data_IF_756838412110
#
_entry.id   IF_756838412110
#
_cell.length_a   1.000
_cell.length_b   1.000
_cell.length_c   1.000
_cell.angle_alpha   90.00
_cell.angle_beta   90.00
_cell.angle_gamma   90.00
#
_symmetry.space_group_name_H-M   'P 1'
#
loop_
_entity.id
_entity.type
_entity.pdbx_description
1 polymer ?
#
# COMPACT_ATOMS: atom_id res chain seq x y z
N UNK A 1 17.82 -20.54 -8.28
CA UNK A 1 16.53 -19.77 -8.12
C UNK A 1 16.59 -19.67 -6.52
N UNK A 2 17.19 -17.61 -6.51
CA UNK A 2 17.05 -17.19 -5.66
C UNK A 2 15.89 -16.71 -5.03
N UNK A 3 15.53 -17.33 -4.08
CA UNK A 3 14.55 -17.07 -2.81
C UNK A 3 14.44 -15.29 -2.77
N UNK A 4 14.16 -14.70 -3.07
CA UNK A 4 13.58 -13.65 -2.50
C UNK A 4 13.46 -13.59 -1.27
N UNK A 5 13.40 -13.34 0.05
CA UNK A 5 13.22 -13.06 1.17
C UNK A 5 12.96 -11.53 1.41
N UNK A 6 12.40 -11.44 0.34
CA UNK A 6 11.26 -10.36 0.29
C UNK A 6 10.13 -9.97 1.06
N UNK A 7 9.96 -9.24 1.82
CA UNK A 7 8.44 -8.65 2.99
C UNK A 7 7.72 -9.18 2.42
N UNK A 8 6.88 -10.02 2.71
CA UNK A 8 5.21 -10.33 2.63
C UNK A 8 4.38 -9.22 1.95
N UNK A 9 4.91 -7.50 2.19
CA UNK A 9 4.28 -6.02 1.25
C UNK A 9 5.50 -6.08 -0.25
N UNK A 10 6.19 -6.22 -0.50
CA UNK A 10 6.77 -6.27 -1.77
C UNK A 10 6.18 -7.32 -2.61
N UNK A 11 5.65 -8.75 -1.84
CA UNK A 11 4.99 -9.22 -3.02
C UNK A 11 3.29 -9.13 -3.03
N UNK A 12 3.14 -8.21 -2.00
CA UNK A 12 1.31 -7.42 -2.01
C UNK A 12 1.19 -6.63 -2.70
N UNK A 13 2.09 -5.17 -2.89
CA UNK A 13 2.01 -4.62 -3.63
C UNK A 13 2.49 -5.31 -5.28
N UNK A 14 3.30 -6.01 -5.59
CA UNK A 14 3.78 -6.34 -6.14
C UNK A 14 2.26 -7.67 -7.09
N UNK A 15 1.55 -7.96 -6.31
CA UNK A 15 0.64 -8.90 -6.62
C UNK A 15 -0.65 -7.92 -6.71
N UNK A 16 -0.75 -6.61 -6.79
CA UNK A 16 -1.83 -5.57 -7.38
C UNK A 16 -1.24 -5.45 -8.82
N UNK A 17 0.17 -5.03 -9.08
CA UNK A 17 1.03 -5.01 -10.09
C UNK A 17 0.89 -6.08 -11.15
N UNK A 18 1.19 -7.05 -10.15
CA UNK A 18 1.41 -8.35 -11.32
C UNK A 18 -0.05 -8.83 -11.87
N UNK A 19 -0.95 -8.89 -11.00
CA UNK A 19 -2.79 -9.44 -11.78
C UNK A 19 -2.95 -8.33 -12.57
N UNK A 20 -2.54 -6.44 -12.35
CA UNK A 20 -2.68 -5.72 -13.57
C UNK A 20 -1.71 -5.67 -14.70
N UNK A 21 -0.44 -6.27 -14.32
CA UNK A 21 0.18 -6.23 -15.76
C UNK A 21 -0.31 -7.51 -16.30
N UNK A 22 -0.26 -8.54 -15.74
CA UNK A 22 -1.35 -9.75 -16.54
C UNK A 22 -1.95 -9.32 -18.00
N UNK A 23 -2.99 -8.45 -17.43
CA UNK A 23 -3.72 -7.67 -18.05
C UNK A 23 -3.49 -6.54 -19.54
N UNK A 24 -2.70 -7.00 -19.28
CA UNK A 24 -1.99 -5.97 -20.63
C UNK A 24 -2.64 -6.24 -22.08
N UNK A 25 -2.99 -7.27 -21.81
CA UNK A 25 -4.06 -7.62 -23.21
C UNK A 25 -5.74 -7.42 -22.60
N UNK A 26 -5.95 -7.10 -21.68
CA UNK A 26 -7.42 -6.71 -20.95
C UNK A 26 -7.30 -5.41 -21.10
N UNK A 27 -8.65 -4.81 -21.39
CA UNK A 27 -8.49 -3.43 -20.94
C UNK A 27 -9.48 -2.98 -20.16
N UNK A 28 -10.66 -3.92 -19.41
CA UNK A 28 -11.74 -3.46 -18.41
C UNK A 28 -11.57 -4.54 -17.63
N UNK A 29 -12.19 -3.47 -16.61
CA UNK A 29 -12.09 -4.09 -15.46
C UNK A 29 -13.69 -4.27 -15.02
N UNK A 30 -14.02 -5.18 -14.93
CA UNK A 30 -15.39 -5.34 -13.58
C UNK A 30 -15.05 -5.54 -12.23
N UNK A 31 -15.71 -4.95 -11.63
CA UNK A 31 -15.83 -4.99 -10.09
C UNK A 31 -17.22 -6.09 -10.13
N UNK A 32 -16.64 -7.11 -9.66
CA UNK A 32 -17.76 -8.06 -8.58
C UNK A 32 -17.65 -8.20 -7.04
N UNK A 33 -18.40 -8.07 -6.83
CA UNK A 33 -18.60 -7.90 -5.09
C UNK A 33 -17.07 -8.91 -4.38
N UNK A 34 -16.77 -7.92 -4.08
CA UNK A 34 -15.34 -7.94 -3.24
C UNK A 34 -15.87 -9.54 -2.74
N UNK A 35 -14.61 -9.90 -2.83
CA UNK A 35 -14.61 -11.64 -2.21
C UNK A 35 -13.49 -12.05 -1.20
N UNK A 36 -13.42 -11.26 0.20
CA UNK A 36 -12.19 -11.41 0.41
C UNK A 36 -11.31 -12.68 1.16
N UNK A 37 -10.13 -12.31 0.15
CA UNK A 37 -9.14 -13.17 1.43
C UNK A 37 -8.34 -11.98 1.64
N UNK A 38 -8.57 -11.82 3.15
CA UNK A 38 -7.54 -10.59 3.74
C UNK A 38 -5.92 -10.88 3.48
N UNK A 39 -4.97 -9.40 3.72
CA UNK A 39 -4.06 -9.31 4.41
C UNK A 39 -4.52 -9.82 6.19
N UNK A 40 -4.67 -11.00 6.17
CA UNK A 40 -4.34 -11.55 7.97
C UNK A 40 -3.33 -10.65 8.85
N UNK A 41 -2.93 -9.24 8.13
CA UNK A 41 -1.11 -9.44 8.26
C UNK A 41 -1.26 -8.41 10.23
N UNK A 42 -2.69 -8.17 10.85
CA UNK A 42 -2.31 -8.00 12.01
C UNK A 42 -3.23 -9.09 12.97
N UNK A 43 -3.36 -10.40 12.23
CA UNK A 43 -4.14 -11.48 13.21
C UNK A 43 -2.82 -11.94 12.79
N UNK A 44 -1.72 -12.43 12.12
CA UNK A 44 -0.63 -12.99 12.05
C UNK A 44 0.23 -12.65 12.83
N UNK A 45 0.22 -11.10 13.18
CA UNK A 45 1.23 -10.18 13.68
C UNK A 45 0.62 -10.20 15.48
N UNK A 46 -0.62 -10.40 15.49
CA UNK A 46 -1.07 -10.24 16.96
C UNK A 46 -0.82 -11.98 17.48
N UNK A 47 -0.93 -13.39 16.40
CA UNK A 47 -0.70 -14.37 16.76
C UNK A 47 0.87 -14.80 16.83
N UNK A 48 1.89 -14.36 16.07
CA UNK A 48 3.12 -14.29 16.43
C UNK A 48 3.71 -13.39 17.56
N UNK A 49 3.38 -12.48 17.72
CA UNK A 49 3.60 -11.57 19.25
C UNK A 49 2.78 -12.17 20.38
N UNK A 50 1.72 -12.76 20.18
CA UNK A 50 1.24 -13.36 21.44
C UNK A 50 1.97 -14.83 21.90
N UNK A 51 2.21 -15.62 21.01
CA UNK A 51 2.30 -16.89 20.77
C UNK A 51 3.84 -17.35 20.58
N UNK A 52 4.86 -16.18 20.23
CA UNK A 52 6.07 -16.45 19.92
C UNK A 52 7.57 -15.21 19.88
N UNK A 53 6.40 -14.04 20.47
CA UNK A 53 7.26 -13.12 20.91
C UNK A 53 7.62 -12.84 22.39
N UNK A 54 8.86 -13.34 23.10
CA UNK A 54 8.59 -13.00 23.89
C UNK A 54 9.41 -11.91 24.68
N UNK A 55 9.91 -11.15 23.99
CA UNK A 55 10.20 -9.95 24.28
C UNK A 55 8.81 -9.02 23.82
N UNK A 56 7.45 -9.32 23.43
CA UNK A 56 6.62 -8.65 24.08
C UNK A 56 5.81 -8.99 25.36
N UNK A 57 6.39 -10.11 26.01
CA UNK A 57 6.15 -10.56 27.43
C UNK A 57 6.97 -9.69 28.04
N UNK A 58 8.25 -9.98 27.88
CA UNK A 58 9.54 -8.99 28.34
C UNK A 58 9.46 -7.71 28.44
N UNK A 59 8.34 -6.54 27.62
CA UNK A 59 8.55 -5.93 27.31
C UNK A 59 7.30 -5.07 28.28
N UNK A 60 6.17 -5.87 27.79
CA UNK A 60 4.92 -5.44 29.25
C UNK A 60 5.33 -5.92 30.59
N UNK A 61 6.04 -7.01 30.76
CA UNK A 61 6.55 -6.81 32.10
C UNK A 61 7.72 -5.79 32.49
N UNK A 62 8.65 -4.89 31.56
CA UNK A 62 9.28 -4.41 31.77
C UNK A 62 9.50 -3.00 31.27
N UNK A 63 8.19 -2.32 31.11
CA UNK A 63 8.31 -1.66 29.60
C UNK A 63 9.28 -0.15 29.65
N UNK A 64 10.26 -0.36 31.06
CA UNK A 64 11.03 0.84 31.10
C UNK A 64 12.19 0.08 30.36
N UNK A 65 12.53 -1.16 29.90
CA UNK A 65 13.54 -1.69 29.68
C UNK A 65 13.91 -1.58 28.02
N UNK A 66 13.42 -1.22 27.48
CA UNK A 66 13.20 -0.72 26.26
C UNK A 66 12.09 -0.06 25.27
N UNK A 67 11.69 1.01 25.83
CA UNK A 67 10.50 1.77 25.91
C UNK A 67 10.20 1.72 24.27
N UNK A 68 11.11 2.25 23.29
CA UNK A 68 11.15 2.45 22.22
C UNK A 68 10.07 1.21 21.44
N UNK A 69 11.20 0.10 21.91
CA UNK A 69 10.75 -1.36 21.13
C UNK A 69 9.39 -1.54 21.00
N UNK A 70 8.89 -1.29 22.24
CA UNK A 70 7.51 -1.66 23.37
C UNK A 70 6.33 -0.74 22.17
N UNK A 71 6.95 0.39 21.99
CA UNK A 71 6.22 1.28 21.13
C UNK A 71 5.66 0.98 19.44
N UNK A 72 6.99 0.50 18.80
CA UNK A 72 7.03 0.35 17.43
C UNK A 72 6.31 -1.27 16.93
N UNK A 73 5.87 -2.01 18.33
CA UNK A 73 5.45 -3.14 18.39
C UNK A 73 4.26 -2.70 18.22
N UNK A 74 3.32 -1.80 19.26
CA UNK A 74 2.43 -1.35 19.40
C UNK A 74 1.50 -0.39 18.42
N UNK A 75 2.77 0.72 18.03
CA UNK A 75 2.71 1.35 16.77
C UNK A 75 1.61 0.59 15.61
N UNK A 76 2.59 -0.56 15.19
CA UNK A 76 2.31 -1.33 14.09
C UNK A 76 1.22 -1.93 14.48
N UNK A 77 0.74 -2.51 15.07
CA UNK A 77 -1.20 -3.12 15.45
C UNK A 77 -2.27 -2.01 15.01
N UNK A 78 -1.57 -0.92 16.22
CA UNK A 78 -2.71 -0.12 15.61
C UNK A 78 -2.90 0.57 14.62
N UNK A 79 -1.55 0.60 13.72
CA UNK A 79 -1.64 1.24 12.25
C UNK A 79 -2.24 -0.09 11.14
N UNK A 80 -2.57 -1.20 11.60
CA UNK A 80 -3.03 -1.96 10.48
C UNK A 80 -4.13 -3.03 10.69
N UNK A 81 -5.35 -2.64 9.87
CA UNK A 81 -5.93 -3.44 9.37
C UNK A 81 -6.06 -4.53 8.71
N UNK A 82 -7.46 -5.81 9.11
CA UNK A 82 -7.62 -6.60 8.31
C UNK A 82 -8.25 -6.62 6.98
N UNK A 83 -7.58 -6.84 5.73
CA UNK A 83 -9.11 -7.00 4.40
C UNK A 83 -8.77 -7.13 3.35
N UNK A 84 -9.84 -7.10 2.35
CA UNK A 84 -9.46 -8.30 1.63
C UNK A 84 -9.95 -7.45 -0.21
N UNK A 85 -9.57 -7.57 -1.15
CA UNK A 85 -9.95 -6.87 -2.28
C UNK A 85 -9.65 -7.87 -3.37
N UNK A 86 -10.63 -7.98 -4.42
CA UNK A 86 -10.73 -8.58 -5.50
C UNK A 86 -11.02 -8.12 -6.89
N UNK A 87 -10.44 -8.29 -7.77
CA UNK A 87 -11.28 -7.23 -9.37
C UNK A 87 -11.08 -8.59 -10.42
N UNK A 88 -12.00 -8.69 -11.42
CA UNK A 88 -12.35 -9.71 -11.96
C UNK A 88 -11.73 -8.81 -13.61
N UNK A 89 -10.78 -8.35 -14.04
CA UNK A 89 -10.14 -8.28 -14.98
C UNK A 89 -10.76 -8.96 -16.60
N UNK A 90 -11.43 -8.09 -17.50
CA UNK A 90 -11.68 -8.91 -18.61
C UNK A 90 -11.39 -8.11 -20.22
N UNK A 91 -11.12 -8.97 -21.30
CA UNK A 91 -11.00 -8.03 -22.67
C UNK A 91 -12.12 -7.38 -23.11
N UNK A 92 -13.66 -7.15 -23.01
CA UNK A 92 -14.40 -6.60 -22.69
C UNK A 92 -15.65 -5.96 -21.99
N UNK A 93 -15.91 -5.07 -21.97
CA UNK A 93 -16.84 -4.69 -21.08
C UNK A 93 -18.36 -5.49 -20.95
N UNK A 94 -18.52 -6.22 -20.07
CA UNK A 94 -19.86 -7.15 -19.39
C UNK A 94 -20.69 -6.75 -18.57
N UNK A 95 -20.49 -5.60 -17.74
CA UNK A 95 -21.16 -5.05 -16.57
C UNK A 95 -21.17 -3.39 -16.59
N UNK A 96 -22.14 -2.77 -15.83
CA UNK A 96 -22.35 -1.82 -15.80
C UNK A 96 -22.48 -1.47 -13.64
N UNK A 97 -21.46 -1.06 -13.27
CA UNK A 97 -20.44 -0.63 -13.87
C UNK A 97 -19.14 -0.92 -14.66
N UNK A 98 -18.19 -0.82 -15.38
CA UNK A 98 -17.07 -0.93 -16.56
C UNK A 98 -16.23 0.04 -16.14
N UNK A 99 -15.08 -0.54 -15.93
CA UNK A 99 -13.81 0.57 -15.84
C UNK A 99 -12.58 0.25 -16.76
N UNK A 100 -12.27 0.76 -17.36
CA UNK A 100 -10.99 0.43 -18.50
C UNK A 100 -10.07 0.99 -17.59
N UNK A 101 -8.61 0.51 -17.91
CA UNK A 101 -7.74 0.47 -17.24
C UNK A 101 -6.80 1.50 -18.30
N UNK A 102 -6.45 2.34 -18.49
CA UNK A 102 -5.81 3.01 -19.51
C UNK A 102 -4.43 2.66 -19.41
N UNK A 103 -3.78 2.75 -18.14
CA UNK A 103 -2.38 2.40 -18.26
C UNK A 103 -2.10 2.06 -16.75
N UNK A 104 -0.35 1.42 -16.62
CA UNK A 104 -0.39 1.48 -14.94
C UNK A 104 1.74 1.53 -15.26
N UNK A 105 1.59 2.67 -14.23
CA UNK A 105 2.84 2.48 -14.37
C UNK A 105 3.10 2.25 -12.73
N UNK A 106 4.76 2.22 -12.62
CA UNK A 106 5.34 1.65 -11.57
C UNK A 106 7.11 2.16 -11.70
N UNK A 107 7.33 2.49 -10.67
CA UNK A 107 8.57 2.76 -9.94
C UNK A 107 9.39 2.55 -8.67
N UNK A 108 10.67 1.83 -8.26
CA UNK A 108 10.92 1.22 -7.23
C UNK A 108 12.60 2.00 -7.27
N UNK A 109 12.44 2.37 -5.66
CA UNK A 109 13.83 3.07 -5.55
C UNK A 109 14.52 1.66 -4.67
N UNK A 110 13.98 0.64 -4.38
CA UNK A 110 14.72 -0.66 -4.08
C UNK A 110 16.66 -0.75 -3.77
N UNK A 111 16.77 -0.16 -5.31
CA UNK A 111 18.10 -0.36 -5.68
C UNK A 111 18.93 0.90 -4.85
N UNK A 112 18.39 2.12 -4.85
CA UNK A 112 18.69 3.22 -4.38
C UNK A 112 18.89 3.40 -2.27
N UNK A 113 17.83 2.66 -1.69
CA UNK A 113 16.85 3.09 -0.85
C UNK A 113 17.17 2.00 0.19
N UNK A 114 18.02 1.78 1.33
CA UNK A 114 17.58 0.52 2.25
C UNK A 114 16.31 0.10 2.28
N UNK A 115 16.06 -0.94 2.58
CA UNK A 115 15.08 -1.78 2.99
C UNK A 115 14.53 -0.62 4.57
N UNK A 116 13.29 -0.09 4.50
CA UNK A 116 12.31 0.47 5.49
C UNK A 116 11.57 -0.72 5.78
N UNK A 117 10.95 -1.33 5.28
CA UNK A 117 10.20 -2.30 6.08
C UNK A 117 10.80 -3.85 6.24
N UNK A 118 10.16 -4.24 6.89
CA UNK A 118 10.60 -6.34 6.98
C UNK A 118 10.15 -7.15 7.75
N UNK A 119 10.03 -8.31 7.77
CA UNK A 119 9.90 -9.29 9.03
C UNK A 119 10.43 -10.10 8.87
N UNK A 120 10.46 -11.44 9.75
CA UNK A 120 11.31 -12.92 9.84
C UNK A 120 12.83 -12.50 9.41
N UNK A 121 13.28 -11.67 9.64
CA UNK A 121 14.46 -10.84 9.28
C UNK A 121 15.29 -9.73 9.97
N UNK A 122 16.45 -9.57 10.02
CA UNK A 122 16.66 -8.69 10.87
C UNK A 122 18.13 -7.68 9.83
N UNK A 123 17.79 -5.78 9.74
CA UNK A 123 19.16 -5.28 8.82
C UNK A 123 20.10 -5.14 9.60
N UNK A 124 21.18 -5.63 8.74
CA UNK A 124 22.95 -5.78 8.86
C UNK A 124 23.24 -3.95 8.84
N UNK A 125 24.22 -3.82 9.18
CA UNK A 125 25.14 -2.98 9.11
C UNK A 125 25.11 -2.61 7.50
N UNK A 126 25.46 -3.36 6.96
CA UNK A 126 25.62 -3.55 5.23
C UNK A 126 24.44 -3.61 4.73
N UNK A 127 23.48 -3.09 4.89
CA UNK A 127 22.00 -3.08 4.64
C UNK A 127 21.27 -4.51 3.98
N UNK A 128 22.32 -5.78 4.50
CA UNK A 128 21.65 -7.25 3.86
C UNK A 128 20.55 -6.83 5.29
N UNK A 129 19.38 -7.62 4.67
CA UNK A 129 18.58 -8.61 5.29
C UNK A 129 19.18 -9.90 5.83
N UNK A 130 19.51 -10.05 6.88
CA UNK A 130 19.62 -11.47 7.27
C UNK A 130 18.44 -12.13 8.13
N UNK A 131 18.07 -13.37 6.95
CA UNK A 131 16.69 -13.86 7.50
C UNK A 131 16.90 -14.68 8.88
N UNK A 132 15.78 -15.28 9.06
CA UNK A 132 15.39 -15.74 10.36
C UNK A 132 15.68 -17.02 10.43
N UNK A 133 15.93 -17.55 9.46
CA UNK A 133 16.80 -19.09 8.85
C UNK A 133 18.43 -19.31 9.32
N UNK A 134 18.91 -18.25 9.41
CA UNK A 134 19.90 -17.71 9.72
C UNK A 134 20.39 -17.60 11.14
N UNK A 135 19.68 -18.00 12.15
CA UNK A 135 19.57 -17.88 13.43
C UNK A 135 19.11 -18.81 14.12
N UNK A 136 20.07 -19.24 15.70
CA UNK A 136 19.09 -20.58 16.58
C UNK A 136 17.78 -20.04 17.01
N UNK A 137 17.31 -21.13 17.66
CA UNK A 137 15.86 -20.83 17.83
C UNK A 137 16.00 -20.07 19.13
N UNK A 138 17.23 -19.84 19.91
CA UNK A 138 17.50 -19.01 21.01
C UNK A 138 17.09 -17.76 21.04
N UNK A 139 18.53 -17.21 19.53
CA UNK A 139 18.64 -15.76 19.19
C UNK A 139 17.77 -15.46 18.29
N UNK A 140 16.66 -16.06 17.75
CA UNK A 140 15.11 -15.73 17.37
C UNK A 140 14.45 -14.93 18.07
N UNK A 141 14.38 -15.67 19.51
CA UNK A 141 13.78 -15.52 20.91
C UNK A 141 14.25 -14.53 21.15
N UNK A 142 15.52 -14.32 21.61
CA UNK A 142 16.41 -12.99 22.27
C UNK A 142 16.24 -11.61 21.47
N UNK A 143 16.51 -11.80 20.23
CA UNK A 143 16.05 -10.42 19.01
C UNK A 143 14.93 -10.52 18.71
N UNK A 144 13.54 -11.20 18.82
CA UNK A 144 12.72 -10.64 18.12
C UNK A 144 12.57 -10.51 16.84
N UNK A 145 13.55 -11.69 16.11
CA UNK A 145 14.06 -11.73 14.67
C UNK A 145 12.07 -12.12 14.14
N UNK A 146 11.18 -12.62 14.24
CA UNK A 146 10.33 -12.94 13.71
C UNK A 146 9.00 -11.57 13.34
N UNK A 147 9.26 -10.37 14.23
CA UNK A 147 8.33 -9.44 14.58
C UNK A 147 8.44 -8.27 13.15
N UNK A 148 7.39 -7.85 12.95
CA UNK A 148 7.90 -6.59 11.25
C UNK A 148 8.50 -5.45 12.28
N UNK A 149 8.95 -5.16 11.23
CA UNK A 149 9.98 -3.80 11.98
C UNK A 149 9.68 -2.91 10.74
N UNK A 150 9.44 -1.39 10.98
CA UNK A 150 9.92 -0.50 9.87
C UNK A 150 10.65 0.54 10.42
N UNK A 151 11.36 0.90 9.76
CA UNK A 151 12.51 2.02 10.45
C UNK A 151 11.53 3.50 9.58
N UNK A 152 11.14 3.72 11.05
CA UNK A 152 10.53 5.16 10.71
C UNK A 152 11.04 6.65 10.23
N UNK A 153 12.06 6.47 10.57
CA UNK A 153 12.94 7.82 9.89
C UNK A 153 13.27 7.61 8.75
N UNK A 154 13.81 6.08 7.89
CA UNK A 154 13.94 6.49 6.32
C UNK A 154 12.34 6.74 6.05
N UNK A 155 11.15 5.91 6.25
CA UNK A 155 9.66 6.32 6.14
C UNK A 155 10.04 7.56 6.20
N UNK A 156 9.69 8.41 6.97
CA UNK A 156 9.50 10.29 6.62
C UNK A 156 10.14 10.92 6.22
N UNK A 157 11.52 10.55 5.95
CA UNK A 157 12.38 11.03 4.86
C UNK A 157 12.09 10.74 3.28
N UNK A 158 12.15 9.06 2.77
CA UNK A 158 11.73 9.27 1.94
C UNK A 158 10.01 9.34 1.46
N UNK A 159 9.44 8.56 2.02
CA UNK A 159 7.72 8.33 1.34
C UNK A 159 7.29 9.09 0.33
N UNK A 160 6.98 10.47 1.05
CA UNK A 160 6.15 11.05 0.32
C UNK A 160 6.81 11.91 -1.07
N UNK A 161 8.20 12.29 -0.43
CA UNK A 161 9.07 12.82 -1.88
C UNK A 161 9.47 12.18 -2.94
N UNK A 162 9.77 10.57 -3.05
CA UNK A 162 9.67 9.72 -3.78
C UNK A 162 8.37 9.41 -4.93
N UNK A 163 7.89 9.29 -3.79
CA UNK A 163 6.11 9.18 -3.96
C UNK A 163 5.73 10.31 -5.25
N UNK A 164 6.10 11.64 -4.50
CA UNK A 164 5.84 12.56 -5.69
C UNK A 164 6.53 12.82 -6.42
N UNK A 165 7.50 12.71 -6.82
CA UNK A 165 8.82 12.34 -7.71
C UNK A 165 8.23 11.46 -9.46
N UNK A 166 7.88 10.30 -8.26
CA UNK A 166 6.88 9.52 -9.18
C UNK A 166 5.61 10.29 -9.68
N UNK A 167 4.92 10.18 -9.34
CA UNK A 167 3.76 11.28 -9.69
C UNK A 167 3.91 12.23 -10.75
N UNK A 168 4.96 13.27 -10.48
CA UNK A 168 5.15 14.14 -11.92
C UNK A 168 5.67 13.51 -12.88
N UNK A 169 6.79 12.37 -12.73
CA UNK A 169 7.03 11.55 -13.27
C UNK A 169 6.49 11.07 -14.69
N UNK A 170 4.88 10.33 -13.87
CA UNK A 170 4.12 9.81 -14.34
C UNK A 170 2.77 10.68 -15.07
N UNK A 171 2.46 12.03 -14.45
CA UNK A 171 1.73 13.05 -15.13
C UNK A 171 2.48 13.18 -16.42
N UNK A 172 3.71 13.87 -16.51
CA UNK A 172 4.52 14.25 -17.56
C UNK A 172 4.46 13.26 -18.77
N UNK A 173 4.60 12.07 -18.48
CA UNK A 173 5.05 10.97 -19.27
C UNK A 173 3.56 10.63 -20.20
N UNK A 174 2.32 10.56 -20.02
CA UNK A 174 1.15 10.74 -20.14
C UNK A 174 0.50 11.66 -20.89
N UNK A 175 1.74 12.92 -20.31
CA UNK A 175 1.00 14.55 -20.87
C UNK A 175 -0.66 14.25 -19.99
N UNK A 176 -0.81 14.07 -19.03
CA UNK A 176 -2.13 13.62 -18.19
C UNK A 176 -1.67 15.03 -17.49
N UNK A 177 -3.03 16.11 -17.82
CA UNK A 177 -2.84 17.46 -16.83
C UNK A 177 -3.57 16.73 -15.44
N UNK A 178 -3.58 17.08 -14.31
CA UNK A 178 -4.81 17.49 -13.02
C UNK A 178 -5.98 17.48 -13.47
N UNK A 179 -6.25 18.83 -13.55
CA UNK A 179 -7.51 19.02 -14.26
C UNK A 179 -8.45 18.43 -14.50
N UNK A 180 -7.51 16.86 -15.89
CA UNK A 180 -8.24 15.85 -16.72
C UNK A 180 -8.79 14.97 -15.82
N UNK A 181 -8.23 15.05 -14.55
CA UNK A 181 -8.48 13.80 -13.33
C UNK A 181 -9.93 14.29 -12.73
N UNK A 182 -10.96 13.16 -12.45
CA UNK A 182 -11.94 13.84 -11.88
C UNK A 182 -11.89 13.35 -10.32
N UNK A 183 -11.24 12.20 -10.03
CA UNK A 183 -10.84 11.68 -8.70
C UNK A 183 -9.51 10.98 -8.80
N UNK A 184 -8.94 11.35 -7.28
CA UNK A 184 -7.90 10.55 -7.12
C UNK A 184 -7.87 9.71 -5.84
N UNK A 185 -7.43 8.38 -5.66
CA UNK A 185 -7.75 7.55 -4.66
C UNK A 185 -6.36 7.32 -4.28
N UNK A 186 -5.69 8.26 -2.92
CA UNK A 186 -4.12 7.67 -2.61
C UNK A 186 -4.64 7.08 -1.75
N UNK A 187 -3.42 5.89 -1.59
CA UNK A 187 -3.38 5.23 -0.80
C UNK A 187 -2.54 5.44 0.67
N UNK A 188 -3.08 6.19 1.83
CA UNK A 188 -2.35 6.68 2.66
C UNK A 188 -2.64 5.56 4.57
N UNK A 189 -1.23 5.38 4.76
CA UNK A 189 -1.19 4.86 6.14
C UNK A 189 -2.21 5.09 7.43
N UNK A 190 -2.00 6.31 7.49
CA UNK A 190 -2.64 7.13 7.88
C UNK A 190 -3.27 8.79 7.56
N UNK A 191 -3.73 9.69 8.29
CA UNK A 191 -4.18 10.70 7.80
C UNK A 191 -2.80 11.85 8.26
N UNK A 192 -1.97 11.47 8.60
CA UNK A 192 -0.61 11.81 8.87
C UNK A 192 -0.21 12.30 7.62
N UNK A 193 -0.19 11.32 6.79
CA UNK A 193 0.37 11.31 4.91
C UNK A 193 -0.58 11.38 4.17
N UNK A 194 -1.36 11.67 4.76
CA UNK A 194 -3.00 12.19 3.52
C UNK A 194 -2.38 13.65 3.94
N UNK A 195 -2.27 14.57 4.85
CA UNK A 195 -2.14 16.12 4.66
C UNK A 195 -0.42 16.01 4.14
N UNK A 196 0.36 15.05 4.68
CA UNK A 196 1.73 15.26 4.20
C UNK A 196 1.96 15.45 2.47
N UNK A 197 0.80 14.47 1.76
CA UNK A 197 0.77 14.11 0.65
C UNK A 197 0.85 15.71 -0.16
N UNK A 198 -0.56 16.48 0.17
CA UNK A 198 -1.22 17.56 -0.12
C UNK A 198 -0.67 18.27 -0.62
N UNK A 199 0.57 18.90 0.85
CA UNK A 199 1.34 19.46 1.19
C UNK A 199 2.38 19.56 -0.02
N UNK A 200 2.88 18.51 -0.13
CA UNK A 200 4.29 19.06 -1.16
C UNK A 200 3.41 18.55 -2.47
N UNK A 201 2.14 17.91 -3.06
CA UNK A 201 2.32 18.41 -3.67
C UNK A 201 1.14 19.72 -4.86
N UNK A 202 1.08 20.34 -3.71
CA UNK A 202 1.10 22.08 -3.72
C UNK A 202 1.83 22.76 -3.59
N UNK A 203 2.91 22.25 -2.51
CA UNK A 203 4.77 23.21 -2.99
C UNK A 203 5.06 22.58 -4.43
N UNK A 204 4.37 21.71 -5.47
CA UNK A 204 5.64 21.53 -6.46
C UNK A 204 4.39 22.34 -7.92
N UNK A 205 3.56 22.56 -7.03
CA UNK A 205 2.36 23.24 -7.87
C UNK A 205 1.21 22.23 -8.99
N UNK A 206 1.67 20.91 -8.54
CA UNK A 206 0.68 19.90 -8.79
C UNK A 206 -0.82 19.46 -8.38
N UNK A 207 -1.88 20.30 -9.26
CA UNK A 207 -3.12 20.89 -8.78
C UNK A 207 -3.87 19.72 -8.65
N UNK A 208 -3.54 18.31 -8.26
CA UNK A 208 -4.25 16.98 -7.80
C UNK A 208 -4.65 17.85 -6.41
N UNK A 209 -5.85 18.54 -6.29
CA UNK A 209 -6.35 18.78 -4.82
C UNK A 209 -6.99 17.97 -4.28
N UNK A 210 -6.89 18.20 -2.80
CA UNK A 210 -7.97 17.10 -1.94
C UNK A 210 -9.75 17.37 -1.84
N UNK A 211 -10.04 18.10 -2.92
CA UNK A 211 -11.87 18.29 -3.63
C UNK A 211 -11.56 16.82 -4.42
N UNK A 212 -10.83 16.29 -5.05
CA UNK A 212 -10.73 15.52 -5.92
C UNK A 212 -10.58 14.17 -5.45
N UNK A 213 -10.19 13.89 -4.16
CA UNK A 213 -9.74 13.06 -3.11
C UNK A 213 -10.58 11.99 -2.05
N UNK A 214 -10.54 10.97 -3.10
CA UNK A 214 -11.56 9.70 -1.95
C UNK A 214 -10.56 8.97 -1.24
N UNK A 215 -11.01 8.79 0.25
CA UNK A 215 -10.22 7.89 1.18
C UNK A 215 -11.57 7.35 2.34
N UNK A 216 -11.43 6.23 2.50
CA UNK A 216 -12.29 5.13 3.44
C UNK A 216 -11.38 4.90 4.61
N UNK A 217 -10.29 5.79 4.78
CA UNK A 217 -9.17 5.41 5.91
C UNK A 217 -9.81 5.08 7.55
N UNK A 218 -10.48 5.93 7.56
CA UNK A 218 -11.24 6.36 8.61
C UNK A 218 -12.31 5.63 8.92
N UNK A 219 -12.75 4.77 8.12
CA UNK A 219 -14.01 4.06 8.44
C UNK A 219 -13.51 2.76 8.36
N UNK A 220 -12.46 2.55 7.43
CA UNK A 220 -12.30 1.42 7.28
C UNK A 220 -10.92 0.17 7.53
N UNK A 221 -10.16 1.73 7.97
CA UNK A 221 -8.39 1.50 8.24
C UNK A 221 -7.83 1.26 7.48
N UNK A 222 -5.78 0.87 7.67
CA UNK A 222 -5.15 0.70 6.79
C UNK A 222 -5.05 -0.56 6.68
N UNK A 223 -6.08 -1.55 5.75
CA UNK A 223 -6.01 -2.95 4.97
C UNK A 223 -5.08 -3.46 4.06
N UNK A 224 -4.22 -2.60 4.15
CA UNK A 224 -2.46 -3.06 3.08
C UNK A 224 -2.91 -2.80 1.77
N UNK A 225 -2.61 -3.93 1.08
CA UNK A 225 -3.39 -4.08 -0.76
C UNK A 225 -4.34 -4.08 -0.90
N UNK A 226 -5.40 -4.58 0.12
CA UNK A 226 -6.85 -4.53 -0.21
C UNK A 226 -6.72 -3.21 -0.37
N UNK A 227 -6.49 -2.07 0.33
CA UNK A 227 -7.67 -0.69 1.13
C UNK A 227 -7.99 0.17 -0.69
N UNK A 228 -6.76 -0.14 -1.62
CA UNK A 228 -6.70 0.74 -2.76
C UNK A 228 -8.54 0.09 -3.74
N UNK A 229 -8.77 -1.41 -3.47
CA UNK A 229 -9.82 -2.27 -4.21
C UNK A 229 -11.01 -1.74 -3.13
N UNK A 230 -10.58 -1.77 -1.72
CA UNK A 230 -12.21 -1.24 -1.10
C UNK A 230 -12.41 -0.05 -1.40
N UNK A 231 -11.26 1.06 -1.38
CA UNK A 231 -11.60 2.68 -1.58
C UNK A 231 -12.13 2.95 -3.23
N UNK A 232 -12.19 1.88 -4.34
CA UNK A 232 -12.38 2.23 -5.59
C UNK A 232 -13.61 1.78 -5.73
N UNK A 233 -14.37 0.33 -4.91
CA UNK A 233 -15.21 -0.39 -4.42
C UNK A 233 -16.44 0.99 -4.23
N UNK A 234 -16.03 1.54 -2.74
CA UNK A 234 -16.89 2.64 -2.30
C UNK A 234 -16.87 4.18 -3.23
N UNK A 235 -16.06 4.41 -3.73
CA UNK A 235 -16.12 5.42 -4.26
C UNK A 235 -16.97 4.84 -5.59
N UNK A 236 -16.99 4.08 -6.11
CA UNK A 236 -17.81 3.83 -7.09
C UNK A 236 -19.59 3.67 -6.62
N UNK A 237 -19.64 2.96 -5.58
CA UNK A 237 -21.00 2.80 -4.44
C UNK A 237 -21.74 4.06 -4.27
N UNK A 238 -20.30 5.45 -4.04
CA UNK A 238 -21.08 6.20 -3.39
C UNK A 238 -21.05 7.40 -4.20
N UNK A 239 -20.86 7.45 -5.23
CA UNK A 239 -20.88 8.62 -6.03
C UNK A 239 -20.88 8.13 -7.28
N UNK A 240 -21.99 9.32 -7.88
CA UNK A 240 -23.01 9.55 -9.15
C UNK A 240 -21.55 9.71 -10.12
N UNK A 241 -20.82 8.37 -10.31
CA UNK A 241 -19.86 8.73 -11.14
C UNK A 241 -19.99 8.71 -13.09
N UNK A 242 -19.59 9.92 -13.90
CA UNK A 242 -20.25 9.91 -15.26
C UNK A 242 -19.31 9.20 -15.71
N UNK A 243 -19.86 8.30 -17.00
CA UNK A 243 -18.74 7.86 -18.41
C UNK A 243 -17.74 9.32 -18.68
N UNK A 244 -16.73 8.68 -18.69
CA UNK A 244 -15.42 8.91 -19.17
C UNK A 244 -14.92 10.11 -18.23
N UNK A 245 -15.41 9.63 -16.89
CA UNK A 245 -14.60 9.92 -15.95
C UNK A 245 -13.10 9.23 -15.47
N UNK A 246 -12.09 10.02 -15.44
CA UNK A 246 -10.87 9.46 -14.55
C UNK A 246 -10.83 9.40 -12.98
N UNK A 247 -10.40 8.37 -12.92
CA UNK A 247 -9.72 8.09 -11.82
C UNK A 247 -8.13 8.17 -11.42
N UNK A 248 -7.52 8.47 -11.07
CA UNK A 248 -6.57 8.57 -10.81
C UNK A 248 -6.40 7.68 -9.10
N UNK A 249 -5.58 6.01 -9.51
CA UNK A 249 -4.92 5.16 -8.21
C UNK A 249 -3.94 5.73 -7.93
N UNK A 250 -3.24 5.87 -6.64
CA UNK A 250 -2.02 6.33 -6.09
C UNK A 250 -1.50 5.33 -5.28
N UNK A 251 -0.85 4.36 -5.36
CA UNK A 251 -0.05 3.55 -4.63
C UNK A 251 1.45 3.50 -3.98
N UNK A 252 1.50 3.87 -2.72
CA UNK A 252 3.25 3.90 -1.90
C UNK A 252 2.99 2.45 -1.89
N UNK A 253 4.44 2.10 -1.78
CA UNK A 253 4.87 0.79 -0.93
C UNK A 253 5.93 1.21 -0.29
N UNK A 254 5.77 0.89 1.20
CA UNK A 254 7.24 1.67 2.16
C UNK A 254 8.33 0.67 2.46
N UNK A 255 8.03 -0.57 1.97
CA UNK A 255 8.88 -1.81 2.42
C UNK A 255 10.17 -1.30 1.31
N UNK A 256 10.13 -1.09 -0.10
CA UNK A 256 11.30 -0.89 -0.92
C UNK A 256 11.24 0.27 -1.54
N UNK A 257 10.36 1.13 -1.09
CA UNK A 257 9.87 2.44 -1.38
C UNK A 257 9.21 2.50 -2.97
N UNK A 258 8.55 1.36 -2.82
CA UNK A 258 7.76 1.51 -4.73
C UNK A 258 6.43 2.31 -4.83
N UNK A 259 6.37 2.74 -5.62
CA UNK A 259 5.19 3.59 -6.21
C UNK A 259 4.42 3.11 -7.53
N UNK A 260 3.34 2.65 -7.38
CA UNK A 260 2.63 2.48 -8.40
C UNK A 260 1.21 3.14 -8.65
N UNK A 261 1.05 3.99 -10.05
CA UNK A 261 -0.04 4.80 -10.50
C UNK A 261 -0.75 3.94 -11.33
N UNK A 262 -2.59 3.99 -11.79
CA UNK A 262 -3.35 3.58 -12.38
C UNK A 262 -4.19 4.73 -12.92
N UNK A 263 -4.45 4.37 -14.40
CA UNK A 263 -5.32 5.29 -14.70
C UNK A 263 -6.65 4.42 -14.71
N UNK A 264 -7.73 5.08 -14.51
CA UNK A 264 -8.93 4.16 -14.95
C UNK A 264 -9.73 5.33 -15.10
N UNK A 265 -10.46 4.96 -16.56
CA UNK A 265 -11.91 5.40 -17.62
C UNK A 265 -12.76 4.78 -16.83
N UNK A 266 -13.86 5.43 -16.57
CA UNK A 266 -15.23 5.05 -16.74
C UNK A 266 -16.00 4.66 -17.78
N UNK A 267 -15.90 3.85 -18.05
CA UNK A 267 -16.78 3.13 -19.62
C UNK A 267 -18.15 3.60 -19.87
N UNK A 268 -19.03 3.24 -18.69
CA UNK A 268 -20.64 3.55 -18.53
C UNK A 268 -21.16 4.12 -17.25
N UNK A 269 -22.37 5.06 -17.29
CA UNK A 269 -22.78 5.48 -16.57
C UNK A 269 -22.80 5.15 -15.23
N UNK A 270 -21.98 5.42 -13.97
CA UNK A 270 -22.78 4.52 -12.93
C UNK A 270 -23.90 4.80 -11.96
N UNK A 271 -24.86 4.77 -12.60
CA UNK A 271 -26.35 5.04 -12.14
C UNK A 271 -26.52 3.79 -11.31
N UNK A 272 -26.62 4.23 -9.66
CA UNK A 272 -27.59 3.53 -8.54
C UNK A 272 -28.79 3.48 -8.77
N UNK A 273 -29.19 2.27 -8.97
CA UNK A 273 -31.04 1.98 -8.89
C UNK A 273 -30.85 2.13 -7.49
#
# INVERSE_FOLDING_TARGET
>A
MRTCGGTLWANIACAVVISLNRAHHSQHVLLPRVVGHGDELSAVESLVAKFYDPEYEATHANPDKDPYMAFEKDFMRFMLSDGAGAVLVEDTPKGDPSLEIEWIEMTSYANELPTCMFMASELQSDGRLKSWKEYTPEEIKERGVLVGKQDIRQLKVHIIKYWVDHIEAVLAKHNLKPEEIDYVIPHVSSMFFYEKLNDELSNRGIALTKEKWFTNLTSVGNIGSAAIYVALDELIKTKQIKRGAKILLLVPESGRFSYGTVLIEVCNNLLYK
#
